data_IF_344952017635
#
_entry.id   IF_344952017635
#
_cell.length_a   1.000
_cell.length_b   1.000
_cell.length_c   1.000
_cell.angle_alpha   90.00
_cell.angle_beta   90.00
_cell.angle_gamma   90.00
#
_symmetry.space_group_name_H-M   'P 1'
#
loop_
_entity.id
_entity.type
_entity.pdbx_description
1 polymer ?
#
# COMPACT_ATOMS: atom_id res chain seq x y z
N UNK A 1 -31.58 -21.60 -14.82
CA UNK A 1 -30.00 -22.09 -15.39
C UNK A 1 -29.24 -20.78 -15.14
N UNK A 2 -28.40 -21.18 -13.86
CA UNK A 2 -27.65 -19.52 -13.64
C UNK A 2 -26.01 -20.36 -13.73
N UNK A 3 -25.34 -19.77 -14.68
CA UNK A 3 -23.87 -20.54 -14.82
C UNK A 3 -23.31 -19.50 -13.95
N UNK A 4 -22.63 -20.29 -12.91
CA UNK A 4 -21.95 -20.16 -12.11
C UNK A 4 -20.24 -19.83 -12.88
N UNK A 5 -19.67 -18.03 -12.92
CA UNK A 5 -18.65 -17.56 -13.38
C UNK A 5 -17.76 -18.22 -12.84
N UNK A 6 -16.73 -18.73 -13.05
CA UNK A 6 -15.09 -19.02 -12.28
C UNK A 6 -14.54 -17.95 -11.32
N UNK A 7 -14.05 -18.07 -10.03
CA UNK A 7 -13.45 -17.22 -9.86
C UNK A 7 -11.56 -16.94 -10.18
N UNK A 8 -12.08 -16.29 -11.55
CA UNK A 8 -10.51 -15.83 -11.50
C UNK A 8 -9.45 -15.16 -10.72
N UNK A 9 -9.54 -14.90 -9.73
CA UNK A 9 -8.59 -14.64 -8.04
C UNK A 9 -7.75 -16.51 -7.94
N UNK A 10 -8.55 -17.21 -7.68
CA UNK A 10 -7.73 -18.68 -7.69
C UNK A 10 -6.68 -19.10 -8.54
N UNK A 11 -6.74 -18.68 -10.21
CA UNK A 11 -5.83 -18.99 -11.15
C UNK A 11 -4.75 -18.27 -11.12
N UNK A 12 -4.87 -17.20 -10.70
CA UNK A 12 -3.58 -15.98 -10.88
C UNK A 12 -2.80 -16.38 -9.92
N UNK A 13 -3.35 -16.87 -8.50
CA UNK A 13 -2.22 -17.29 -7.55
C UNK A 13 -2.09 -18.34 -7.60
N UNK A 14 -2.51 -19.74 -8.05
CA UNK A 14 -2.28 -21.07 -8.51
C UNK A 14 -1.33 -21.10 -10.11
N UNK A 15 -0.75 -20.21 -10.68
CA UNK A 15 -0.62 -20.75 -11.67
C UNK A 15 1.01 -20.06 -11.37
N UNK A 16 1.55 -19.21 -10.54
CA UNK A 16 2.88 -18.95 -10.04
C UNK A 16 3.55 -19.69 -9.16
N UNK A 17 3.05 -20.53 -8.96
CA UNK A 17 3.74 -22.34 -8.38
C UNK A 17 3.67 -23.40 -9.54
N UNK A 18 5.38 -23.83 -9.63
CA UNK A 18 5.48 -24.49 -11.17
C UNK A 18 5.96 -23.67 -12.41
N UNK A 19 7.38 -23.40 -12.45
CA UNK A 19 8.64 -23.60 -13.42
C UNK A 19 9.63 -23.14 -13.31
N UNK A 20 9.83 -24.67 -12.70
CA UNK A 20 11.74 -24.29 -12.85
C UNK A 20 12.35 -24.70 -13.88
N UNK A 21 12.66 -24.26 -14.84
CA UNK A 21 13.44 -24.61 -15.90
C UNK A 21 14.52 -23.51 -16.14
N UNK A 22 15.91 -23.46 -16.13
CA UNK A 22 16.66 -22.58 -16.12
C UNK A 22 16.93 -22.81 -17.84
N UNK A 23 17.27 -21.37 -18.56
CA UNK A 23 17.31 -21.00 -19.84
C UNK A 23 19.12 -20.84 -19.48
N UNK A 24 19.79 -21.28 -20.50
CA UNK A 24 21.45 -20.87 -20.40
C UNK A 24 21.70 -19.40 -20.88
N UNK A 25 22.24 -18.56 -20.19
CA UNK A 25 22.62 -17.24 -20.18
C UNK A 25 24.43 -17.62 -20.76
N UNK A 26 24.32 -16.69 -21.88
CA UNK A 26 25.96 -16.61 -22.28
C UNK A 26 26.52 -15.45 -21.60
N UNK A 27 27.63 -15.86 -20.90
CA UNK A 27 28.69 -15.24 -20.29
C UNK A 27 28.89 -13.63 -21.07
N UNK A 28 28.89 -12.76 -20.10
CA UNK A 28 30.06 -11.67 -20.33
C UNK A 28 30.70 -11.24 -18.58
N UNK A 29 32.11 -11.18 -18.72
CA UNK A 29 32.68 -11.37 -17.80
C UNK A 29 32.64 -9.67 -17.67
N UNK A 30 32.23 -8.84 -16.60
CA UNK A 30 33.65 -8.22 -16.37
C UNK A 30 34.09 -8.36 -14.56
N UNK A 31 35.31 -8.64 -14.53
CA UNK A 31 36.34 -8.95 -13.15
C UNK A 31 36.87 -7.37 -12.81
N UNK A 32 36.07 -7.38 -11.13
CA UNK A 32 36.94 -6.42 -10.31
C UNK A 32 37.04 -7.31 -9.11
N UNK A 33 37.82 -7.51 -8.31
CA UNK A 33 38.16 -8.09 -6.87
C UNK A 33 38.11 -7.38 -6.29
N UNK A 34 36.95 -8.21 -5.17
CA UNK A 34 36.95 -7.72 -3.82
C UNK A 34 36.87 -8.79 -2.67
N UNK A 35 37.96 -8.66 -1.96
CA UNK A 35 38.41 -9.54 -1.07
C UNK A 35 36.80 -9.86 0.24
N UNK A 36 37.21 -10.98 0.45
CA UNK A 36 35.95 -11.19 1.28
C UNK A 36 36.20 -11.19 2.70
N UNK A 37 35.51 -10.26 4.11
CA UNK A 37 35.55 -9.58 4.93
C UNK A 37 34.77 -10.41 5.74
N UNK A 38 35.01 -11.39 7.02
CA UNK A 38 34.14 -11.95 7.64
C UNK A 38 33.48 -10.88 8.62
N UNK A 39 32.76 -10.32 9.07
CA UNK A 39 31.99 -9.69 10.36
C UNK A 39 30.82 -10.79 11.05
N UNK A 40 30.90 -10.98 12.61
CA UNK A 40 30.01 -11.35 13.12
C UNK A 40 29.37 -10.19 13.51
N UNK A 41 27.96 -9.98 13.16
CA UNK A 41 27.56 -8.55 13.40
C UNK A 41 26.57 -9.12 14.57
N UNK A 42 26.81 -8.65 15.93
CA UNK A 42 26.37 -8.37 16.91
C UNK A 42 25.02 -7.37 17.23
N UNK A 43 23.73 -7.57 17.07
CA UNK A 43 22.93 -6.34 17.37
C UNK A 43 22.53 -6.67 18.39
N UNK A 44 22.60 -4.61 18.80
CA UNK A 44 22.28 -4.50 20.46
C UNK A 44 20.90 -4.03 20.60
N UNK A 45 20.60 -4.55 21.72
CA UNK A 45 18.86 -5.12 22.00
C UNK A 45 18.17 -3.62 21.76
N UNK A 46 17.33 -3.23 21.06
CA UNK A 46 16.50 -2.07 21.27
C UNK A 46 14.86 -2.78 21.49
N UNK A 47 14.29 -2.12 22.53
CA UNK A 47 13.23 -2.59 23.52
C UNK A 47 12.41 -2.92 22.35
N UNK A 48 11.36 -4.35 22.91
CA UNK A 48 9.99 -4.03 21.81
C UNK A 48 9.63 -4.14 20.79
N UNK A 49 10.43 -5.17 20.10
CA UNK A 49 10.77 -4.83 18.43
C UNK A 49 11.97 -5.76 18.08
N UNK A 50 11.07 -6.74 16.67
CA UNK A 50 11.74 -7.78 16.27
C UNK A 50 13.34 -7.55 15.78
N UNK A 51 14.38 -8.34 16.50
CA UNK A 51 15.36 -7.89 16.06
C UNK A 51 16.00 -8.52 14.52
N UNK A 52 16.75 -7.73 13.82
CA UNK A 52 16.92 -7.79 12.33
C UNK A 52 18.37 -7.73 12.46
N UNK A 53 18.88 -8.32 11.38
CA UNK A 53 20.11 -8.60 11.03
C UNK A 53 21.05 -7.84 10.13
N UNK A 54 20.05 -7.38 8.78
CA UNK A 54 19.98 -6.63 7.65
C UNK A 54 19.07 -6.02 7.45
N UNK A 55 18.97 -4.64 7.29
CA UNK A 55 17.48 -3.78 6.78
C UNK A 55 17.97 -3.10 5.77
N UNK A 56 17.70 -3.67 4.55
CA UNK A 56 17.79 -2.67 3.18
C UNK A 56 16.49 -2.14 3.35
N UNK A 57 16.05 -0.59 2.72
CA UNK A 57 15.39 0.30 2.70
C UNK A 57 15.55 0.72 1.15
N UNK A 58 14.05 0.69 0.68
CA UNK A 58 14.24 0.76 -0.59
C UNK A 58 12.71 1.43 -1.15
N UNK A 59 13.16 2.66 -2.19
CA UNK A 59 11.70 3.38 -2.24
C UNK A 59 11.34 2.50 -3.90
N UNK A 60 10.31 2.15 -4.09
CA UNK A 60 9.88 1.38 -4.93
C UNK A 60 9.63 2.12 -6.05
N UNK A 61 10.30 1.41 -7.25
CA UNK A 61 10.15 1.68 -8.59
C UNK A 61 9.66 0.89 -9.96
N UNK A 62 8.22 1.45 -9.57
CA UNK A 62 7.21 0.44 -11.11
C UNK A 62 7.48 1.17 -11.85
N UNK A 63 7.04 0.23 -13.10
CA UNK A 63 7.16 0.61 -14.23
C UNK A 63 6.52 1.45 -14.93
N UNK A 64 6.68 2.14 -15.86
CA UNK A 64 5.87 3.22 -16.47
C UNK A 64 4.29 1.91 -17.23
N UNK A 65 3.17 2.69 -16.81
CA UNK A 65 1.94 1.86 -16.96
C UNK A 65 1.19 1.92 -18.06
N UNK A 66 0.92 0.84 -19.26
CA UNK A 66 -0.07 1.88 -20.12
C UNK A 66 -1.88 0.75 -19.75
N UNK A 67 -2.31 1.31 -20.69
CA UNK A 67 -4.06 1.23 -20.22
C UNK A 67 -4.26 -0.41 -20.23
N UNK A 68 -3.65 -1.85 -20.45
CA UNK A 68 -3.94 -2.33 -20.36
C UNK A 68 -3.52 -2.83 -19.05
N UNK A 69 -2.29 -2.55 -18.06
CA UNK A 69 -2.26 -2.62 -16.58
C UNK A 69 -2.74 -1.87 -15.81
N UNK A 70 -3.22 -0.39 -16.33
CA UNK A 70 -3.89 -0.07 -15.00
C UNK A 70 -5.31 -0.50 -15.53
N UNK A 71 -5.87 -0.47 -16.31
CA UNK A 71 -7.35 -1.81 -16.88
C UNK A 71 -7.67 -2.41 -15.36
N UNK A 72 -6.48 -3.59 -15.23
CA UNK A 72 -6.06 -4.56 -14.18
C UNK A 72 -6.25 -3.84 -12.47
N UNK A 73 -5.82 -2.71 -12.40
CA UNK A 73 -5.58 -2.14 -11.18
C UNK A 73 -6.51 -1.43 -10.44
N UNK A 74 -7.55 -1.49 -10.92
CA UNK A 74 -8.89 -0.68 -10.50
C UNK A 74 -9.89 -2.15 -10.10
N UNK A 75 -10.67 -2.06 -9.38
CA UNK A 75 -11.81 -2.91 -9.10
C UNK A 75 -12.76 -2.20 -9.65
N UNK A 76 -14.25 -2.79 -9.89
CA UNK A 76 -15.66 -1.75 -9.93
C UNK A 76 -16.31 -0.89 -9.15
N UNK A 77 -15.57 -1.23 -7.68
CA UNK A 77 -16.30 -1.03 -6.55
C UNK A 77 -17.81 -1.03 -5.82
N UNK A 78 -17.86 -0.67 -4.94
CA UNK A 78 -19.16 -0.88 -4.58
C UNK A 78 -19.90 0.39 -5.57
N UNK A 79 -21.11 0.65 -5.19
CA UNK A 79 -21.80 1.47 -5.46
C UNK A 79 -21.88 2.74 -5.21
N UNK A 80 -21.70 2.85 -3.58
CA UNK A 80 -21.72 3.91 -2.67
C UNK A 80 -20.68 3.71 -1.55
N UNK A 81 -19.87 4.72 -1.48
CA UNK A 81 -18.62 5.02 -0.53
C UNK A 81 -19.64 6.28 0.32
N UNK A 82 -18.58 6.62 1.86
CA UNK A 82 -19.41 6.86 2.80
C UNK A 82 -18.03 7.52 3.62
N UNK A 83 -17.71 9.12 3.38
CA UNK A 83 -16.27 9.45 4.48
C UNK A 83 -17.28 10.21 5.86
N UNK A 84 -16.45 9.73 6.42
CA UNK A 84 -17.00 10.01 7.67
C UNK A 84 -16.01 11.64 8.24
N UNK A 85 -16.15 12.42 8.81
CA UNK A 85 -15.84 13.58 8.92
C UNK A 85 -15.97 14.24 10.16
N UNK A 86 -15.24 15.65 10.23
CA UNK A 86 -14.88 16.52 11.05
C UNK A 86 -15.89 17.32 10.35
N UNK A 87 -16.65 18.44 11.27
CA UNK A 87 -17.33 19.30 10.89
C UNK A 87 -16.86 20.34 9.74
N UNK A 88 -15.69 20.66 10.03
CA UNK A 88 -15.09 21.98 9.22
C UNK A 88 -14.63 20.69 7.26
N UNK A 89 -14.31 19.50 7.99
CA UNK A 89 -14.55 18.51 6.54
C UNK A 89 -15.34 18.57 5.65
N UNK A 90 -16.55 18.20 6.35
CA UNK A 90 -18.27 18.20 6.41
C UNK A 90 -18.44 19.48 4.98
N UNK A 91 -18.09 20.42 5.55
CA UNK A 91 -18.71 22.06 5.34
C UNK A 91 -17.55 22.39 3.94
N UNK A 92 -16.72 21.40 3.93
CA UNK A 92 -15.95 21.76 2.95
C UNK A 92 -16.53 20.97 1.57
N UNK A 93 -16.71 19.38 2.02
CA UNK A 93 -17.55 18.39 1.06
C UNK A 93 -18.66 19.45 0.46
N UNK A 94 -19.45 20.07 1.20
CA UNK A 94 -20.74 19.89 0.69
C UNK A 94 -20.86 21.82 -0.22
N UNK A 95 -19.25 21.82 -0.39
CA UNK A 95 -18.46 23.16 -1.29
C UNK A 95 -18.46 22.18 -2.73
N UNK A 96 -18.45 20.89 -2.99
CA UNK A 96 -17.62 20.07 -3.98
C UNK A 96 -16.62 20.09 -3.77
N UNK A 97 -16.07 19.58 -2.54
CA UNK A 97 -14.97 19.34 -2.50
C UNK A 97 -14.22 17.66 -1.93
N UNK A 98 -13.24 17.38 -2.37
CA UNK A 98 -12.97 16.32 -2.19
C UNK A 98 -11.51 15.76 -1.76
N UNK A 99 -10.91 15.59 -0.78
CA UNK A 99 -9.64 15.86 -0.31
C UNK A 99 -8.94 14.57 0.06
N UNK A 100 -7.44 14.74 -1.06
CA UNK A 100 -6.87 13.23 -1.00
C UNK A 100 -5.50 13.75 0.13
N UNK A 101 -5.48 12.69 0.85
CA UNK A 101 -3.82 13.08 1.39
C UNK A 101 -3.23 12.32 1.19
N UNK A 102 -1.65 12.16 1.31
CA UNK A 102 -0.83 11.41 0.89
C UNK A 102 -0.43 9.79 2.01
N UNK A 103 -0.14 8.84 1.34
CA UNK A 103 0.82 7.66 2.31
C UNK A 103 1.10 7.87 3.47
N UNK A 104 1.93 8.89 2.89
CA UNK A 104 3.06 9.42 3.69
C UNK A 104 2.59 9.91 4.93
N UNK A 105 1.56 10.79 4.38
CA UNK A 105 0.56 11.92 5.76
C UNK A 105 0.31 10.77 6.71
N UNK A 106 -0.64 10.16 6.17
CA UNK A 106 -1.25 8.64 7.34
C UNK A 106 -0.61 8.48 7.93
N UNK A 107 0.57 7.99 7.30
CA UNK A 107 1.56 7.10 8.28
C UNK A 107 1.92 8.09 9.62
N UNK A 108 2.22 8.91 9.15
CA UNK A 108 3.02 10.18 10.40
C UNK A 108 1.79 10.35 10.86
N UNK A 109 0.35 10.55 10.55
CA UNK A 109 -0.70 11.14 11.73
C UNK A 109 -0.60 9.61 12.68
N UNK A 110 -0.66 8.47 12.01
CA UNK A 110 -0.58 6.98 12.85
C UNK A 110 0.34 6.88 13.76
N UNK A 111 1.76 6.91 13.27
CA UNK A 111 2.88 6.77 14.35
C UNK A 111 3.03 7.95 15.63
N UNK A 112 2.03 8.56 15.66
CA UNK A 112 1.89 9.75 16.47
C UNK A 112 1.36 8.76 17.47
N UNK A 113 2.00 9.06 18.69
CA UNK A 113 1.68 8.34 20.00
C UNK A 113 1.30 8.91 20.96
N UNK A 114 0.82 10.47 20.73
CA UNK A 114 0.25 11.28 21.36
C UNK A 114 -1.79 11.01 21.18
N UNK A 115 -1.50 10.27 19.57
CA UNK A 115 -2.92 10.01 19.55
C UNK A 115 -2.87 8.16 19.92
N UNK A 116 -3.18 8.03 20.95
CA UNK A 116 -3.38 6.83 21.43
C UNK A 116 -4.44 5.79 20.86
N UNK A 117 -5.23 6.85 20.66
CA UNK A 117 -6.80 5.90 19.82
C UNK A 117 -6.38 5.51 18.22
N UNK A 118 -5.96 6.44 17.79
CA UNK A 118 -5.35 5.63 16.43
C UNK A 118 -4.96 4.89 16.30
N UNK A 119 -5.13 3.23 15.41
CA UNK A 119 -4.36 2.47 15.35
C UNK A 119 -2.95 2.63 14.94
N UNK A 120 -1.86 2.61 15.30
CA UNK A 120 -0.69 3.06 14.60
C UNK A 120 -0.45 1.86 13.37
N UNK A 121 -1.19 2.28 11.72
CA UNK A 121 -0.28 1.53 10.83
C UNK A 121 1.29 2.93 10.64
N UNK A 122 2.10 2.35 11.52
CA UNK A 122 3.59 2.78 11.54
C UNK A 122 4.13 1.78 9.84
N UNK A 123 3.36 1.25 9.26
CA UNK A 123 3.60 0.36 8.17
C UNK A 123 2.94 1.13 7.17
N UNK A 124 1.50 2.52 6.69
CA UNK A 124 1.35 2.81 5.87
C UNK A 124 2.37 3.17 5.05
N UNK A 125 2.39 3.09 3.53
CA UNK A 125 3.67 3.28 3.11
C UNK A 125 4.80 2.80 2.87
N UNK A 126 4.62 1.57 3.44
CA UNK A 126 5.43 0.37 3.81
C UNK A 126 5.16 -0.66 3.58
N UNK A 127 5.69 -1.95 3.19
CA UNK A 127 5.91 -3.54 3.21
C UNK A 127 7.13 -4.26 3.23
N UNK A 128 7.46 -5.00 4.31
CA UNK A 128 8.26 -5.80 4.21
C UNK A 128 8.94 -7.41 3.50
N UNK A 129 9.83 -7.64 2.90
CA UNK A 129 10.13 -8.69 2.67
C UNK A 129 11.19 -9.43 3.28
N UNK A 130 10.59 -10.23 4.18
CA UNK A 130 11.95 -10.70 5.61
C UNK A 130 12.30 -12.40 4.89
N UNK A 131 13.41 -12.32 4.63
CA UNK A 131 14.47 -13.74 4.45
C UNK A 131 15.23 -13.99 5.76
N UNK A 132 14.79 -15.36 5.84
CA UNK A 132 15.29 -16.30 7.15
C UNK A 132 16.32 -17.22 6.11
N UNK A 133 17.35 -17.49 6.51
CA UNK A 133 18.23 -18.72 6.35
C UNK A 133 17.60 -20.14 7.16
N UNK A 134 17.52 -21.65 6.46
CA UNK A 134 16.80 -22.78 7.17
C UNK A 134 18.24 -22.93 8.01
N UNK A 135 19.08 -22.52 8.12
CA UNK A 135 20.28 -23.23 8.85
C UNK A 135 20.54 -21.86 9.74
N UNK A 136 20.30 -20.71 9.81
CA UNK A 136 21.06 -19.38 10.14
C UNK A 136 22.01 -19.12 9.33
N UNK A 137 22.40 -19.72 8.57
CA UNK A 137 23.60 -19.46 7.55
C UNK A 137 23.26 -19.30 6.23
N UNK A 138 23.70 -18.07 5.99
CA UNK A 138 24.04 -16.90 4.56
C UNK A 138 25.41 -17.80 3.71
N UNK A 139 25.47 -19.09 2.60
CA UNK A 139 26.93 -19.10 1.97
C UNK A 139 26.88 -17.88 1.34
N UNK A 140 25.58 -17.48 0.70
CA UNK A 140 25.13 -16.40 -0.74
C UNK A 140 23.95 -16.07 -0.69
N UNK A 141 24.02 -14.35 -0.51
CA UNK A 141 22.56 -13.80 -0.49
C UNK A 141 22.69 -12.49 -1.47
N UNK A 142 22.10 -12.58 -2.42
CA UNK A 142 21.76 -11.47 -3.29
C UNK A 142 20.63 -11.06 -3.76
N UNK A 143 20.14 -9.61 -3.77
CA UNK A 143 20.19 -8.50 -3.59
C UNK A 143 20.40 -7.11 -4.53
N UNK A 144 19.66 -6.56 -5.68
CA UNK A 144 20.37 -5.12 -6.24
C UNK A 144 21.57 -4.62 -6.17
N UNK A 145 22.53 -5.66 -6.42
CA UNK A 145 23.82 -5.55 -6.68
C UNK A 145 24.12 -5.60 -5.06
N UNK A 146 24.06 -5.59 -3.63
CA UNK A 146 24.22 -6.26 -2.74
C UNK A 146 24.53 -7.80 -2.51
N UNK A 147 25.55 -8.03 -2.17
CA UNK A 147 26.03 -9.62 -1.94
C UNK A 147 27.14 -9.84 -0.62
N UNK A 148 26.05 -10.37 0.51
CA UNK A 148 25.83 -11.09 1.63
C UNK A 148 26.54 -12.58 1.48
N UNK A 149 27.83 -12.84 2.10
CA UNK A 149 28.76 -13.67 1.73
C UNK A 149 28.70 -14.47 3.15
N UNK A 150 29.18 -16.15 3.13
CA UNK A 150 29.41 -16.61 4.59
C UNK A 150 28.94 -16.00 5.58
N UNK A 151 27.83 -15.43 6.26
CA UNK A 151 27.30 -15.02 7.18
C UNK A 151 26.19 -15.68 7.79
N UNK A 152 26.65 -15.70 9.74
CA UNK A 152 25.58 -16.58 10.09
C UNK A 152 24.61 -15.11 10.97
N UNK A 153 23.02 -15.58 11.21
CA UNK A 153 22.69 -14.53 12.14
C UNK A 153 22.47 -15.53 13.28
N UNK A 154 22.67 -15.20 14.12
CA UNK A 154 22.30 -15.83 15.63
C UNK A 154 21.38 -14.96 16.64
N UNK A 155 20.46 -15.68 17.27
CA UNK A 155 19.17 -14.71 18.28
C UNK A 155 18.35 -13.42 17.60
N UNK A 156 18.72 -13.65 16.24
CA UNK A 156 17.92 -12.54 15.24
C UNK A 156 16.40 -13.56 14.87
N UNK A 157 15.05 -12.20 15.38
CA UNK A 157 13.85 -12.33 14.44
C UNK A 157 13.75 -12.87 13.26
N UNK A 158 14.67 -11.91 12.34
CA UNK A 158 14.98 -11.81 11.19
C UNK A 158 15.95 -11.46 10.43
N UNK A 159 16.68 -12.56 9.82
CA UNK A 159 17.98 -12.62 9.39
C UNK A 159 18.03 -11.41 8.08
N UNK A 160 17.16 -11.39 7.14
CA UNK A 160 17.84 -9.87 6.11
C UNK A 160 16.11 -9.33 5.68
N UNK A 161 15.89 -8.05 5.96
CA UNK A 161 14.59 -7.45 5.41
C UNK A 161 15.08 -6.50 4.40
N UNK A 162 13.97 -6.33 3.55
CA UNK A 162 13.77 -5.60 2.59
C UNK A 162 13.08 -5.05 2.68
N UNK A 163 12.72 -3.74 3.05
CA UNK A 163 11.59 -2.14 3.31
C UNK A 163 11.56 -1.63 1.91
N UNK A 164 10.55 -2.26 1.32
CA UNK A 164 9.67 -1.06 0.35
C UNK A 164 9.01 -0.26 0.57
N UNK A 165 9.10 1.15 0.04
CA UNK A 165 8.44 2.69 0.98
C UNK A 165 7.84 2.64 -0.29
N UNK A 166 6.50 3.64 -0.51
CA UNK A 166 6.06 4.21 -1.71
C UNK A 166 4.57 4.75 -1.05
N UNK A 167 4.57 6.07 -2.41
CA UNK A 167 4.03 6.95 -1.41
C UNK A 167 2.99 8.03 -2.71
N UNK A 168 1.97 8.22 -2.46
CA UNK A 168 1.18 8.59 -3.56
C UNK A 168 -0.19 9.01 -2.71
N UNK A 169 -0.67 9.78 -3.84
CA UNK A 169 -2.00 10.48 -3.35
C UNK A 169 -2.79 9.51 -2.84
N UNK A 170 -3.69 9.48 -1.82
CA UNK A 170 -5.05 8.44 -1.51
C UNK A 170 -6.04 9.56 -0.92
N UNK A 171 -7.39 8.69 -1.01
CA UNK A 171 -8.17 8.65 -0.32
C UNK A 171 -9.45 7.65 0.29
N UNK A 172 -9.31 7.57 1.32
CA UNK A 172 -9.84 6.12 1.97
C UNK A 172 -11.61 6.53 2.74
N UNK A 173 -12.33 5.70 2.06
CA UNK A 173 -14.26 5.92 2.45
C UNK A 173 -14.49 4.23 2.95
N UNK A 174 -15.23 4.33 3.85
CA UNK A 174 -15.83 3.40 4.45
C UNK A 174 -16.69 2.98 2.52
N UNK A 175 -16.99 1.38 2.76
CA UNK A 175 -17.74 0.66 2.09
C UNK A 175 -19.31 1.11 2.14
N UNK A 176 -20.81 1.33 1.35
CA UNK A 176 -21.51 1.59 1.09
C UNK A 176 -22.16 2.98 1.51
N UNK A 177 -23.40 3.24 1.81
CA UNK A 177 -23.91 4.36 2.72
C UNK A 177 -23.71 4.11 3.64
N UNK A 178 -24.25 5.46 4.56
CA UNK A 178 -24.16 5.89 6.09
C UNK A 178 -24.80 4.42 6.86
N UNK A 179 -23.81 4.26 7.49
CA UNK A 179 -23.90 3.58 8.86
C UNK A 179 -23.45 4.07 10.40
N UNK A 180 -24.44 4.29 11.01
CA UNK A 180 -24.04 4.31 12.56
C UNK A 180 -23.41 3.98 13.44
N UNK A 181 -23.53 2.35 13.04
CA UNK A 181 -22.56 1.39 13.80
C UNK A 181 -21.02 1.83 13.57
N UNK A 182 -20.75 1.89 11.99
CA UNK A 182 -19.81 2.32 11.37
C UNK A 182 -19.30 3.44 11.99
N UNK A 183 -19.88 4.57 12.22
CA UNK A 183 -19.84 5.54 12.80
C UNK A 183 -19.15 5.77 13.89
N UNK A 184 -19.68 5.18 14.75
CA UNK A 184 -19.36 4.65 16.09
C UNK A 184 -18.41 3.46 16.45
N UNK A 185 -18.49 3.21 15.52
CA UNK A 185 -16.78 2.38 16.17
C UNK A 185 -15.80 2.93 15.39
N UNK A 186 -15.81 3.71 14.31
CA UNK A 186 -14.93 4.43 13.87
C UNK A 186 -14.20 5.45 15.17
N UNK A 187 -15.10 6.10 15.85
CA UNK A 187 -15.52 6.87 16.88
C UNK A 187 -14.54 6.10 17.90
N UNK A 188 -14.65 5.22 17.98
CA UNK A 188 -14.14 4.32 19.36
C UNK A 188 -13.32 3.81 19.21
N UNK A 189 -12.25 4.06 18.07
CA UNK A 189 -11.15 3.20 17.30
C UNK A 189 -10.41 4.93 17.01
N UNK A 190 -10.20 5.89 17.78
CA UNK A 190 -9.15 6.81 17.44
C UNK A 190 -9.85 8.23 16.63
N UNK A 191 -10.70 8.07 16.65
CA UNK A 191 -10.92 9.28 15.66
C UNK A 191 -12.28 9.57 16.08
N UNK A 192 -12.28 10.96 17.61
CA UNK A 192 -13.32 11.20 17.91
C UNK A 192 -14.10 12.63 17.76
N UNK A 193 -13.51 13.19 16.51
CA UNK A 193 -13.67 13.95 15.56
C UNK A 193 -14.61 14.05 14.45
N UNK A 194 -14.63 12.57 14.47
CA UNK A 194 -15.91 11.88 13.37
C UNK A 194 -17.40 12.57 13.79
N UNK A 195 -17.98 13.98 13.08
CA UNK A 195 -19.19 14.39 13.67
C UNK A 195 -19.74 14.07 12.79
N UNK A 196 -19.60 14.32 11.54
CA UNK A 196 -20.45 14.40 10.38
C UNK A 196 -20.49 12.99 9.08
N UNK A 197 -20.97 13.16 8.22
CA UNK A 197 -20.39 11.90 7.21
C UNK A 197 -20.87 12.48 5.86
N UNK A 198 -20.95 12.22 4.72
CA UNK A 198 -21.02 12.32 3.27
C UNK A 198 -21.04 10.82 2.55
N UNK A 199 -22.06 10.47 1.86
CA UNK A 199 -22.39 9.70 1.03
C UNK A 199 -22.03 9.48 -0.46
N UNK A 200 -21.27 9.57 -1.19
CA UNK A 200 -21.01 9.40 -2.44
C UNK A 200 -21.36 7.92 -3.55
N UNK A 201 -22.41 8.78 -4.37
CA UNK A 201 -22.14 7.64 -5.78
C UNK A 201 -20.81 7.61 -5.94
N UNK A 202 -20.18 5.89 -6.06
CA UNK A 202 -19.04 5.96 -6.60
C UNK A 202 -18.98 6.37 -8.03
N UNK A 203 -19.73 5.87 -8.47
CA UNK A 203 -19.22 5.97 -10.26
C UNK A 203 -19.60 7.58 -11.01
N UNK A 204 -20.35 8.01 -10.19
CA UNK A 204 -20.27 9.89 -10.28
C UNK A 204 -19.26 10.18 -9.82
N UNK A 205 -18.78 10.14 -8.45
CA UNK A 205 -17.49 10.13 -8.01
C UNK A 205 -16.28 9.95 -8.97
N UNK A 206 -15.91 8.92 -9.36
CA UNK A 206 -14.82 8.73 -10.22
C UNK A 206 -14.60 9.47 -11.49
N UNK A 207 -16.26 10.06 -12.31
CA UNK A 207 -16.38 10.22 -13.33
C UNK A 207 -16.56 11.86 -12.65
N UNK A 208 -16.85 12.48 -11.95
CA UNK A 208 -16.24 13.82 -11.69
C UNK A 208 -14.61 14.21 -11.66
N UNK A 209 -14.04 13.06 -11.17
CA UNK A 209 -12.75 13.51 -10.90
C UNK A 209 -11.81 13.29 -12.07
N UNK A 210 -11.96 12.16 -13.15
CA UNK A 210 -11.48 12.09 -14.24
C UNK A 210 -11.74 13.32 -15.06
N UNK A 211 -13.30 14.05 -14.72
CA UNK A 211 -13.37 14.68 -15.50
C UNK A 211 -12.28 16.14 -15.29
N UNK A 212 -12.33 16.09 -13.95
CA UNK A 212 -11.29 17.48 -13.81
C UNK A 212 -9.93 16.95 -14.40
N UNK A 213 -9.13 16.19 -13.98
CA UNK A 213 -7.80 15.01 -14.37
C UNK A 213 -7.35 15.59 -16.00
N UNK A 214 -8.78 15.32 -16.90
CA UNK A 214 -8.67 15.71 -18.13
C UNK A 214 -8.88 17.27 -18.61
N UNK A 215 -8.84 17.95 -17.56
CA UNK A 215 -9.23 19.90 -17.48
C UNK A 215 -7.81 20.66 -16.70
N UNK A 216 -7.19 19.88 -15.90
CA UNK A 216 -6.14 20.01 -15.68
C UNK A 216 -5.17 19.71 -16.39
N UNK A 217 -4.00 20.60 -16.73
CA UNK A 217 -2.61 19.60 -17.57
C UNK A 217 -1.69 18.94 -15.93
N UNK A 218 -1.75 19.55 -15.17
CA UNK A 218 -0.55 18.80 -13.93
C UNK A 218 -1.07 17.78 -13.75
N UNK A 219 -2.46 16.99 -14.13
CA UNK A 219 -3.05 15.12 -14.20
C UNK A 219 -2.92 14.77 -15.53
N UNK A 220 -2.28 15.29 -16.69
CA UNK A 220 -2.87 15.10 -17.67
C UNK A 220 -1.95 13.41 -17.72
N UNK A 221 -0.62 13.64 -17.18
CA UNK A 221 -0.18 12.22 -16.96
C UNK A 221 -0.65 11.21 -15.62
N UNK A 222 -1.61 11.60 -14.92
CA UNK A 222 -2.32 10.75 -14.03
C UNK A 222 -3.47 9.93 -14.13
N UNK A 223 -3.63 8.83 -13.28
CA UNK A 223 -4.96 8.03 -13.19
C UNK A 223 -5.34 7.79 -11.90
N UNK A 224 -6.76 8.07 -11.76
CA UNK A 224 -7.44 7.55 -10.57
C UNK A 224 -7.77 5.95 -10.81
N UNK A 225 -6.96 5.08 -9.69
CA UNK A 225 -7.49 3.63 -9.26
C UNK A 225 -8.11 3.65 -7.89
N UNK A 226 -9.11 2.60 -7.82
CA UNK A 226 -10.08 2.40 -6.89
C UNK A 226 -9.95 0.85 -6.47
N UNK A 227 -9.48 0.33 -5.03
CA UNK A 227 -10.16 -0.89 -4.63
C UNK A 227 -10.78 -1.10 -3.37
N UNK A 228 -11.24 -2.26 -2.75
CA UNK A 228 -11.70 -2.20 -1.69
C UNK A 228 -10.31 -2.78 -0.74
N UNK A 229 -10.07 -2.22 0.34
CA UNK A 229 -9.05 -2.71 1.19
C UNK A 229 -9.34 -4.32 1.44
N UNK A 230 -7.97 -4.79 1.30
CA UNK A 230 -8.00 -6.03 2.05
C UNK A 230 -7.17 -5.98 3.53
N UNK A 231 -7.63 -7.30 4.15
CA UNK A 231 -7.35 -7.48 5.25
C UNK A 231 -6.80 -8.23 5.74
N UNK A 232 -5.17 -8.32 6.14
CA UNK A 232 -4.49 -9.42 6.32
C UNK A 232 -3.08 -9.08 6.19
N UNK A 233 -2.37 -10.44 6.11
CA UNK A 233 -0.88 -9.89 6.14
C UNK A 233 0.18 -9.71 4.84
N UNK A 234 0.27 -7.80 4.92
CA UNK A 234 0.97 -7.61 4.23
C UNK A 234 2.83 -7.47 4.36
N UNK A 235 3.28 -8.02 5.07
CA UNK A 235 4.33 -8.40 5.13
C UNK A 235 4.66 -9.71 4.52
N UNK A 236 5.50 -10.14 3.78
CA UNK A 236 6.32 -11.32 3.28
C UNK A 236 7.18 -11.90 3.85
N UNK A 237 6.86 -13.41 4.52
CA UNK A 237 8.57 -14.02 4.99
C UNK A 237 8.99 -15.05 3.99
N UNK A 238 9.92 -15.47 3.76
CA UNK A 238 10.81 -16.50 3.38
C UNK A 238 11.32 -17.40 3.89
N UNK A 239 11.20 -18.80 4.29
CA UNK A 239 12.56 -19.71 4.56
C UNK A 239 13.27 -20.02 3.48
N UNK A 240 14.14 -19.52 4.00
CA UNK A 240 15.29 -19.74 2.15
C UNK A 240 16.84 -20.66 1.74
N UNK A 241 17.05 -21.33 1.12
CA UNK A 241 18.22 -22.15 1.15
C UNK A 241 19.63 -20.85 1.34
N UNK A 242 20.38 -21.46 1.91
CA UNK A 242 21.78 -20.89 2.17
C UNK A 242 22.70 -19.87 1.40
N UNK A 243 22.32 -20.15 -0.35
CA UNK A 243 22.47 -19.55 -1.11
C UNK A 243 20.97 -19.05 -2.23
N UNK A 244 20.94 -18.01 -1.87
CA UNK A 244 19.54 -17.31 -2.63
C UNK A 244 19.67 -16.39 -3.68
N UNK A 245 18.79 -15.77 -4.26
CA UNK A 245 18.93 -14.39 -5.17
C UNK A 245 17.61 -13.73 -5.59
N UNK A 246 17.36 -12.83 -4.92
CA UNK A 246 15.87 -11.65 -5.04
C UNK A 246 16.38 -11.27 -6.15
N UNK A 247 15.01 -11.51 -6.94
CA UNK A 247 14.92 -11.26 -7.98
C UNK A 247 14.25 -9.73 -8.13
N UNK A 248 14.80 -8.33 -7.83
CA UNK A 248 14.27 -6.90 -7.32
C UNK A 248 13.30 -6.64 -8.39
N UNK A 249 13.16 -7.08 -9.62
CA UNK A 249 12.48 -6.26 -10.59
C UNK A 249 10.93 -7.02 -10.80
N UNK A 250 10.62 -8.26 -10.08
CA UNK A 250 9.73 -9.16 -10.96
C UNK A 250 8.87 -8.73 -10.10
N UNK A 251 8.14 -8.00 -9.20
CA UNK A 251 7.20 -7.73 -8.57
C UNK A 251 6.70 -6.16 -7.97
N UNK A 252 7.88 -5.08 -8.40
CA UNK A 252 7.27 -4.15 -8.51
C UNK A 252 5.74 -3.29 -8.31
N UNK A 253 4.83 -3.66 -8.74
CA UNK A 253 3.60 -3.48 -8.77
C UNK A 253 2.88 -4.07 -7.96
N UNK A 254 3.11 -5.84 -7.68
CA UNK A 254 2.30 -6.19 -6.78
C UNK A 254 2.79 -5.76 -5.01
N UNK A 255 4.12 -5.20 -5.02
CA UNK A 255 4.34 -4.50 -3.84
C UNK A 255 3.71 -3.43 -3.68
N UNK A 256 3.57 -2.42 -4.96
CA UNK A 256 2.96 -1.47 -4.53
C UNK A 256 1.71 -1.79 -4.25
N UNK A 257 0.82 -2.13 -4.92
CA UNK A 257 -0.51 -2.84 -4.69
C UNK A 257 -0.54 -3.85 -3.45
N UNK A 258 0.02 -4.12 -2.96
CA UNK A 258 0.39 -5.00 -1.14
C UNK A 258 0.64 -3.50 -0.39
N UNK A 259 1.08 -2.43 -0.90
CA UNK A 259 1.21 -1.51 0.30
C UNK A 259 0.09 -0.61 0.12
N UNK A 260 -0.61 -0.09 -1.22
CA UNK A 260 -1.28 0.34 -1.50
C UNK A 260 -2.94 0.37 -0.62
N UNK A 261 -3.27 -1.46 -1.08
CA UNK A 261 -4.42 -1.84 -0.96
C UNK A 261 -4.56 -3.26 0.18
N UNK A 262 -3.32 -3.10 0.84
CA UNK A 262 -3.69 -3.99 2.10
C UNK A 262 -3.47 -3.72 3.41
N UNK A 263 -4.70 -3.72 4.45
CA UNK A 263 -3.99 -3.17 5.66
C UNK A 263 -4.06 -4.35 6.67
N UNK A 264 -3.25 -4.51 8.03
CA UNK A 264 -3.89 -5.19 9.15
C UNK A 264 -5.07 -5.49 9.19
N UNK A 265 -5.25 -6.53 9.35
CA UNK A 265 -6.51 -7.80 9.93
C UNK A 265 -6.69 -6.89 11.77
N UNK A 266 -5.98 -7.13 12.14
CA UNK A 266 -6.23 -7.26 13.26
C UNK A 266 -6.62 -5.51 14.22
N UNK A 267 -6.03 -4.66 13.31
CA UNK A 267 -5.92 -3.51 14.15
C UNK A 267 -6.97 -2.02 13.09
N UNK A 268 -7.62 -2.91 11.56
CA UNK A 268 -8.11 -1.72 10.91
C UNK A 268 -9.59 -2.53 9.90
N UNK A 269 -9.28 -3.86 10.39
CA UNK A 269 -10.33 -4.56 9.44
C UNK A 269 -12.37 -4.15 9.70
N UNK A 270 -12.07 -3.09 10.97
CA UNK A 270 -13.43 -2.37 11.64
C UNK A 270 -13.76 -1.06 10.62
N UNK A 271 -13.01 -0.61 9.76
CA UNK A 271 -12.95 0.58 9.02
C UNK A 271 -13.58 0.59 7.59
N UNK A 272 -13.55 -0.70 7.35
CA UNK A 272 -14.32 -1.78 5.37
C UNK A 272 -13.98 -0.75 4.73
N UNK A 273 -13.08 -0.10 4.40
CA UNK A 273 -12.64 0.98 3.66
C UNK A 273 -12.37 0.47 1.61
N UNK A 274 -12.95 1.34 1.23
CA UNK A 274 -12.72 1.29 0.18
C UNK A 274 -11.78 2.74 0.01
N UNK A 275 -10.40 2.49 -1.33
CA UNK A 275 -9.54 3.58 -1.17
C UNK A 275 -9.70 3.82 -2.56
N UNK A 276 -9.40 5.27 -2.96
CA UNK A 276 -9.26 5.74 -4.41
C UNK A 276 -7.79 6.38 -4.13
N UNK A 277 -7.27 6.08 -5.21
CA UNK A 277 -5.84 6.79 -5.42
C UNK A 277 -5.79 7.58 -6.62
N UNK A 278 -4.37 8.74 -6.50
CA UNK A 278 -3.91 8.78 -7.77
C UNK A 278 -2.71 8.48 -7.94
N UNK A 279 -2.20 7.67 -9.19
CA UNK A 279 -1.33 7.61 -9.40
C UNK A 279 -0.16 8.31 -10.87
N UNK A 280 0.61 8.10 -10.79
CA UNK A 280 1.57 8.81 -11.80
C UNK A 280 1.87 7.69 -13.19
N UNK A 281 1.27 7.78 -14.08
CA UNK A 281 1.56 6.44 -15.14
C UNK A 281 3.31 6.21 -15.84
N UNK A 282 4.03 7.58 -15.31
CA UNK A 282 5.45 6.92 -15.52
C UNK A 282 6.38 7.01 -14.20
N UNK A 283 5.73 7.11 -12.99
CA UNK A 283 6.62 7.18 -11.57
C UNK A 283 5.38 6.64 -10.45
N UNK A 284 4.75 5.91 -10.78
CA UNK A 284 3.80 5.02 -9.37
C UNK A 284 4.44 4.89 -8.06
N UNK A 285 3.84 5.58 -7.23
CA UNK A 285 4.32 5.24 -5.82
C UNK A 285 5.73 6.39 -5.27
N UNK A 286 6.09 7.34 -6.35
CA UNK A 286 7.28 7.98 -6.49
C UNK A 286 6.62 9.69 -6.02
N UNK A 287 5.64 9.66 -5.41
CA UNK A 287 5.13 10.98 -4.67
C UNK A 287 6.17 11.39 -3.65
N UNK A 288 6.87 12.60 -3.66
CA UNK A 288 7.46 12.91 -2.35
C UNK A 288 7.24 12.94 -1.17
N UNK A 289 7.57 12.60 -0.05
CA UNK A 289 6.92 12.50 1.11
C UNK A 289 6.46 13.75 1.88
N UNK A 290 6.96 14.85 1.25
CA UNK A 290 6.63 15.76 1.88
C UNK A 290 5.06 16.83 1.20
N UNK A 291 4.99 15.69 0.15
CA UNK A 291 3.98 16.51 -0.88
C UNK A 291 2.75 16.70 -0.10
N UNK A 292 2.14 17.89 -0.14
CA UNK A 292 0.84 18.36 0.45
C UNK A 292 0.15 17.30 0.41
N UNK A 293 -1.63 17.46 0.86
CA UNK A 293 -2.63 16.80 0.64
C UNK A 293 -2.99 17.75 -0.58
N UNK A 294 -3.72 16.99 -1.39
CA UNK A 294 -4.37 17.77 -2.24
C UNK A 294 -6.48 17.68 -2.10
N UNK A 295 -6.94 18.86 -2.46
CA UNK A 295 -8.63 18.89 -2.30
C UNK A 295 -9.12 19.13 -3.82
N UNK A 296 -9.69 18.68 -4.48
CA UNK A 296 -10.25 19.27 -5.96
C UNK A 296 -11.63 19.99 -5.64
N UNK A 297 -11.70 20.90 -6.27
CA UNK A 297 -13.33 21.53 -5.54
C UNK A 297 -13.94 21.34 -6.94
N UNK A 298 -15.27 21.20 -7.23
CA UNK A 298 -16.01 21.34 -8.58
C UNK A 298 -17.31 20.71 -8.55
N UNK A 299 -18.36 21.21 -8.92
CA UNK A 299 -19.45 21.22 -9.12
C UNK A 299 -20.29 19.75 -9.01
N UNK A 300 -20.00 18.73 -9.96
CA UNK A 300 -19.89 17.36 -10.46
C UNK A 300 -19.41 16.87 -9.32
N UNK A 301 -18.52 17.04 -7.84
CA UNK A 301 -18.19 16.31 -7.05
C UNK A 301 -19.33 15.89 -6.13
N UNK A 302 -20.22 17.64 -6.08
CA UNK A 302 -21.36 18.13 -5.49
C UNK A 302 -22.61 16.93 -5.90
N UNK A 303 -22.40 16.98 -7.00
CA UNK A 303 -23.14 16.20 -7.77
C UNK A 303 -23.28 14.78 -7.26
N UNK A 304 -22.34 13.97 -6.86
CA UNK A 304 -21.71 13.09 -6.78
C UNK A 304 -22.43 12.54 -5.13
N UNK A 305 -22.41 13.36 -4.64
CA UNK A 305 -23.44 13.02 -2.86
C UNK A 305 -24.17 12.65 -2.91
N UNK A 306 -24.97 12.28 -2.46
CA UNK A 306 -26.38 11.60 -2.22
C UNK A 306 -26.98 11.43 -1.14
N UNK A 307 -26.54 11.46 0.24
CA UNK A 307 -26.98 11.88 1.48
C UNK A 307 -25.28 12.44 2.72
N UNK A 308 -26.02 12.98 3.34
CA UNK A 308 -25.14 13.65 4.15
C UNK A 308 -25.45 14.43 5.42
N UNK A 309 -25.03 14.41 6.28
CA UNK A 309 -25.49 15.12 7.83
C UNK A 309 -24.51 14.81 8.67
N UNK A 310 -25.30 14.71 10.12
CA UNK A 310 -24.69 14.29 11.72
C UNK A 310 -24.32 13.36 11.48
N UNK A 311 -23.38 12.90 12.26
CA UNK A 311 -23.27 10.81 12.73
C UNK A 311 -23.54 10.98 14.13
N UNK A 312 -24.64 10.24 14.11
CA UNK A 312 -25.20 9.68 15.37
C UNK A 312 -26.47 10.35 15.95
N UNK A 313 -27.09 10.92 15.01
CA UNK A 313 -28.74 10.72 15.55
C UNK A 313 -29.53 10.42 14.43
#
# INVERSE_FOLDING_TARGET
MTAKKPNLLRSLISDLELNTAPAPMGAYAISKAFRPFSQSVHGRAARRGSTTGILLVQNLKCPQLNEQMLSTLSDVGPEFVTKYLSKEGYEHSLKGSFKFGTLAEYKKKEGDLSNRGRFGDEKESIQQHIFNSRSGYFERFKYSGLEIKNSHFLGLDNDVVIEFQANSYCACCSVGKYDAKSADALRNNGNPDITHFVTYNLSKLRSALNKIFSAEEKWNNSALIGRTILYGDKDRRWEIEESFTVDAQRDALGIFMGLAFVKDKTRFEHEDEYRLMIIDLNAMGALSSDAPSHAFIHESILEAITASGEAGK
#
